data_IF_944026584164
#
_entry.id   IF_944026584164
#
_cell.length_a   1.000
_cell.length_b   1.000
_cell.length_c   1.000
_cell.angle_alpha   90.00
_cell.angle_beta   90.00
_cell.angle_gamma   90.00
#
_symmetry.space_group_name_H-M   'P 1'
#
loop_
_entity.id
_entity.type
_entity.pdbx_description
1 polymer ?
#
# COMPACT_ATOMS: atom_id res chain seq x y z
N UNK A 1 0.23 14.90 4.52
CA UNK A 1 -0.51 15.56 3.68
C UNK A 1 -0.52 16.93 3.90
N UNK A 2 -0.83 17.38 5.12
CA UNK A 2 -0.52 18.78 5.68
C UNK A 2 0.41 19.72 4.73
N UNK A 3 2.10 18.99 5.17
CA UNK A 3 3.16 19.62 4.16
C UNK A 3 3.13 19.67 2.92
N UNK A 4 2.38 19.05 2.23
CA UNK A 4 2.47 19.48 0.81
C UNK A 4 1.41 20.42 0.36
N UNK A 5 0.26 20.18 1.33
CA UNK A 5 -0.99 21.09 1.06
C UNK A 5 -0.11 22.76 1.41
N UNK A 6 0.49 22.48 2.10
CA UNK A 6 0.80 24.49 2.91
C UNK A 6 2.18 24.79 2.16
N UNK A 7 2.70 23.83 1.66
CA UNK A 7 3.41 24.08 0.28
C UNK A 7 3.21 24.48 -0.84
N UNK A 8 1.64 24.16 -1.52
CA UNK A 8 1.69 24.50 -2.72
C UNK A 8 1.79 24.00 -3.72
N UNK A 9 3.44 22.93 -3.92
CA UNK A 9 4.49 22.73 -4.58
C UNK A 9 3.99 21.41 -5.14
N UNK A 10 3.60 21.60 -6.71
CA UNK A 10 3.30 20.55 -7.00
C UNK A 10 4.83 18.96 -7.56
N UNK A 11 5.36 19.54 -6.83
CA UNK A 11 6.76 18.65 -6.41
C UNK A 11 6.69 18.17 -5.06
N UNK A 12 5.95 18.68 -4.17
CA UNK A 12 6.05 17.84 -2.90
C UNK A 12 4.47 16.85 -2.78
N UNK A 13 4.65 15.65 -2.71
CA UNK A 13 3.88 14.85 -2.50
C UNK A 13 3.89 13.80 -1.54
N UNK A 14 2.87 13.19 -1.22
CA UNK A 14 2.92 12.11 -0.37
C UNK A 14 3.40 10.24 -0.99
N UNK A 15 3.59 9.51 0.13
CA UNK A 15 3.25 8.55 -0.47
C UNK A 15 3.69 7.69 0.74
N UNK A 16 2.34 6.56 0.36
CA UNK A 16 1.87 5.64 0.89
C UNK A 16 2.90 4.15 1.35
N UNK A 17 2.30 4.12 2.89
CA UNK A 17 3.25 2.47 2.92
C UNK A 17 2.75 1.41 3.85
N UNK A 18 1.88 0.53 3.45
CA UNK A 18 0.78 -0.23 3.83
C UNK A 18 2.38 -0.96 5.21
N UNK A 19 2.83 -1.61 5.08
CA UNK A 19 4.09 -1.86 6.31
C UNK A 19 4.01 -0.50 7.49
N UNK A 20 4.23 0.62 7.22
CA UNK A 20 4.11 1.61 8.04
C UNK A 20 2.46 2.12 8.63
N UNK A 21 1.97 1.92 7.61
CA UNK A 21 0.26 2.39 8.45
C UNK A 21 -0.07 0.82 9.23
N UNK A 22 0.72 -0.14 9.21
CA UNK A 22 -0.42 -1.05 10.27
C UNK A 22 1.01 -0.99 11.67
N UNK A 23 1.81 0.32 11.98
CA UNK A 23 2.30 0.28 12.86
C UNK A 23 1.87 1.76 13.27
N UNK A 24 1.67 2.40 12.70
CA UNK A 24 0.94 3.62 12.87
C UNK A 24 -0.38 4.14 12.82
N UNK A 25 -1.17 3.58 12.03
CA UNK A 25 -2.19 4.04 11.66
C UNK A 25 -3.48 3.46 12.34
N UNK A 26 -4.89 3.58 12.43
CA UNK A 26 -6.18 2.84 12.45
C UNK A 26 -6.61 2.35 11.68
N UNK A 27 -6.33 2.92 10.70
CA UNK A 27 -6.81 1.92 9.58
C UNK A 27 -6.19 2.21 8.40
N UNK A 28 -5.96 1.61 7.26
CA UNK A 28 -5.43 1.65 5.53
C UNK A 28 -6.64 3.06 4.77
N UNK A 29 -7.44 2.75 5.29
CA UNK A 29 -8.90 3.26 4.27
C UNK A 29 -8.41 4.63 4.87
N UNK A 30 -8.53 5.19 6.16
CA UNK A 30 -8.61 6.51 7.06
C UNK A 30 -7.00 6.57 6.48
N UNK A 31 -6.25 6.64 6.97
CA UNK A 31 -4.66 6.74 6.30
C UNK A 31 -4.67 7.35 4.73
N UNK A 32 -5.12 6.46 4.16
CA UNK A 32 -5.26 6.99 2.68
C UNK A 32 -5.92 7.55 1.99
N UNK A 33 -6.97 8.16 2.91
CA UNK A 33 -7.89 9.16 2.61
C UNK A 33 -7.56 10.88 2.84
N UNK A 34 -6.43 10.37 4.05
CA UNK A 34 -5.69 11.64 4.79
C UNK A 34 -4.69 12.20 3.71
N UNK A 35 -4.19 11.10 2.99
CA UNK A 35 -3.45 11.74 2.40
C UNK A 35 -3.72 12.53 0.82
N UNK A 36 -5.04 11.70 0.37
CA UNK A 36 -5.75 12.08 -0.65
C UNK A 36 -5.26 12.86 -1.74
N UNK A 37 -5.44 13.62 -2.52
CA UNK A 37 -4.69 13.85 -3.84
C UNK A 37 -3.28 14.28 -4.00
N UNK A 38 -2.67 13.77 -3.21
CA UNK A 38 -1.33 14.12 -3.02
C UNK A 38 -0.24 12.87 -2.63
N UNK A 39 -1.09 11.40 -2.22
CA UNK A 39 -0.59 10.18 -2.99
C UNK A 39 -0.22 9.99 -4.14
N UNK A 40 0.95 10.06 -4.73
CA UNK A 40 1.44 9.96 -5.82
C UNK A 40 2.29 8.33 -5.88
N UNK A 41 2.63 8.07 -4.84
CA UNK A 41 3.18 6.29 -4.78
C UNK A 41 2.67 5.37 -4.07
N UNK A 42 2.47 4.32 -3.90
CA UNK A 42 2.32 3.51 -2.79
C UNK A 42 3.26 2.24 -2.62
N UNK A 43 3.78 2.00 -1.42
CA UNK A 43 4.54 0.70 -1.10
C UNK A 43 3.98 -0.29 -0.17
N UNK A 44 4.03 -1.61 -0.41
CA UNK A 44 3.46 -2.34 -0.20
C UNK A 44 4.31 -3.59 0.54
N UNK A 45 3.95 -4.50 1.70
CA UNK A 45 4.69 -5.30 1.90
C UNK A 45 4.18 -6.21 3.40
N UNK A 46 4.41 -7.61 3.23
CA UNK A 46 3.73 -8.77 4.41
C UNK A 46 3.68 -7.55 5.64
N UNK A 47 2.54 -7.34 6.08
CA UNK A 47 2.48 -7.03 7.47
C UNK A 47 3.29 -7.75 8.71
N UNK A 48 3.89 -6.54 9.24
CA UNK A 48 4.60 -8.01 10.44
C UNK A 48 6.20 -7.78 10.37
N UNK A 49 6.52 -8.79 8.91
CA UNK A 49 7.91 -8.96 8.55
C UNK A 49 8.51 -8.08 7.74
N UNK A 50 7.74 -7.42 6.67
CA UNK A 50 7.98 -6.45 5.77
C UNK A 50 8.38 -7.55 4.84
N UNK A 51 8.24 -8.77 4.36
CA UNK A 51 8.67 -9.61 3.49
C UNK A 51 7.47 -9.69 2.15
N UNK A 52 7.27 -10.45 1.60
CA UNK A 52 6.74 -10.52 0.25
C UNK A 52 4.99 -10.75 0.73
N UNK A 53 4.29 -9.78 0.44
CA UNK A 53 2.95 -10.03 0.60
C UNK A 53 2.62 -11.38 0.53
N UNK A 54 1.61 -11.57 1.77
CA UNK A 54 0.86 -13.15 1.87
C UNK A 54 1.97 -13.92 2.68
N UNK A 55 3.20 -13.54 3.11
CA UNK A 55 3.82 -14.81 4.23
C UNK A 55 3.55 -14.17 5.71
N UNK A 56 2.45 -12.80 5.96
CA UNK A 56 1.85 -13.19 7.05
C UNK A 56 0.50 -13.75 7.00
N UNK A 57 0.07 -14.16 6.14
CA UNK A 57 -0.89 -15.19 6.39
C UNK A 57 -2.37 -14.13 6.12
N UNK A 58 -3.33 -14.18 6.61
CA UNK A 58 -4.34 -13.48 6.82
C UNK A 58 -4.56 -11.83 7.18
N UNK A 59 -3.62 -12.04 7.58
CA UNK A 59 -2.93 -10.30 8.11
C UNK A 59 -2.71 -9.54 7.03
N UNK A 60 -1.90 -10.53 6.07
CA UNK A 60 -1.61 -9.05 4.69
C UNK A 60 -3.09 -9.16 3.90
N UNK A 61 -3.47 -8.51 4.61
CA UNK A 61 -5.27 -8.31 3.70
C UNK A 61 -5.20 -6.52 3.81
N UNK A 62 -5.20 -5.90 2.29
CA UNK A 62 -5.31 -5.26 2.21
C UNK A 62 -6.19 -4.76 1.58
N UNK A 63 -7.35 -5.27 1.56
CA UNK A 63 -8.64 -4.58 0.99
C UNK A 63 -9.35 -3.23 1.14
N UNK A 64 -9.12 -2.72 2.52
CA UNK A 64 -9.79 -1.81 2.66
C UNK A 64 -9.06 -0.69 2.30
N UNK A 65 -7.62 -0.26 2.18
CA UNK A 65 -6.35 0.56 1.72
C UNK A 65 -6.76 0.49 0.07
N UNK A 66 -7.20 -0.54 -0.71
CA UNK A 66 -7.32 -0.73 -2.07
C UNK A 66 -8.74 0.01 -2.33
N UNK A 67 -9.84 -0.23 -1.61
CA UNK A 67 -11.10 0.25 -1.54
C UNK A 67 -10.79 2.02 -1.22
N UNK A 68 -10.30 2.24 -0.62
CA UNK A 68 -9.99 3.71 -0.11
C UNK A 68 -9.08 4.41 -1.93
N UNK A 69 -8.43 3.49 -2.71
CA UNK A 69 -7.52 3.82 -3.86
C UNK A 69 -8.25 3.95 -4.63
N UNK A 70 -9.18 3.23 -4.68
CA UNK A 70 -9.89 2.81 -6.09
C UNK A 70 -11.24 4.37 -5.73
N UNK A 71 -12.28 4.30 -4.55
CA UNK A 71 -12.69 5.56 -4.58
C UNK A 71 -12.34 7.07 -4.89
N UNK A 72 -10.78 6.90 -4.65
CA UNK A 72 -10.12 8.28 -5.28
C UNK A 72 -9.60 8.15 -6.46
N UNK A 73 -10.30 7.17 -7.51
CA UNK A 73 -9.70 7.20 -8.48
C UNK A 73 -7.51 7.08 -8.48
N UNK A 74 -7.28 6.62 -7.63
CA UNK A 74 -5.62 6.34 -7.61
C UNK A 74 -5.26 6.28 -9.25
N UNK A 75 -4.36 6.62 -9.68
CA UNK A 75 -3.59 6.52 -11.25
C UNK A 75 -2.44 5.66 -11.46
N UNK A 76 -1.78 6.58 -10.14
CA UNK A 76 -0.53 5.52 -10.16
C UNK A 76 0.36 4.12 -9.62
N UNK A 77 1.12 3.92 -9.31
CA UNK A 77 1.83 2.68 -9.10
C UNK A 77 1.70 2.04 -7.87
N UNK A 78 0.97 1.07 -7.35
CA UNK A 78 1.89 0.28 -5.75
C UNK A 78 2.57 -1.18 -6.48
N UNK A 79 4.18 -0.05 -5.52
CA UNK A 79 5.05 -1.16 -5.56
C UNK A 79 5.85 -1.98 -4.28
N UNK A 80 6.03 -2.84 -4.67
CA UNK A 80 6.65 -3.82 -3.73
C UNK A 80 8.13 -2.92 -2.93
N UNK A 81 7.59 -2.95 -1.54
CA UNK A 81 9.24 -2.59 -0.55
C UNK A 81 9.41 -3.50 0.33
N UNK A 82 9.97 -4.54 -0.17
CA UNK A 82 10.03 -5.55 1.16
C UNK A 82 11.07 -6.70 0.23
N UNK A 83 11.64 -7.42 1.76
CA UNK A 83 12.37 -8.67 1.74
C UNK A 83 11.49 -9.80 0.69
N UNK A 84 12.50 -10.93 0.54
CA UNK A 84 11.79 -12.23 0.62
C UNK A 84 12.78 -13.03 0.95
N UNK A 85 11.94 -13.90 1.89
CA UNK A 85 12.27 -14.78 2.56
C UNK A 85 12.81 -16.59 1.70
N UNK A 86 12.13 -16.48 0.61
CA UNK A 86 12.21 -17.64 -0.14
C UNK A 86 12.78 -17.31 -1.82
N UNK A 87 12.07 -18.53 -2.68
CA UNK A 87 12.46 -17.73 -3.60
C UNK A 87 11.50 -17.07 -4.79
N UNK A 88 12.47 -16.12 -5.20
CA UNK A 88 11.43 -14.58 -5.95
C UNK A 88 10.92 -15.27 -7.01
N UNK A 89 11.54 -16.04 -7.61
CA UNK A 89 11.06 -17.03 -8.87
C UNK A 89 9.56 -17.19 -8.50
N UNK A 90 8.75 -17.24 -7.39
CA UNK A 90 8.22 -18.27 -6.65
C UNK A 90 7.13 -17.28 -6.05
N UNK A 91 7.64 -16.65 -4.99
CA UNK A 91 7.14 -15.17 -4.21
C UNK A 91 6.72 -13.98 -4.94
N UNK A 92 7.69 -13.19 -5.83
CA UNK A 92 6.49 -12.42 -6.45
C UNK A 92 5.23 -12.72 -7.65
N UNK A 93 5.46 -13.81 -8.32
CA UNK A 93 4.21 -14.07 -8.81
C UNK A 93 3.06 -14.45 -7.70
N UNK A 94 3.19 -14.50 -6.51
CA UNK A 94 1.74 -15.29 -5.58
C UNK A 94 1.69 -14.69 -5.18
N UNK A 95 2.61 -13.36 -4.34
CA UNK A 95 2.03 -12.13 -4.61
C UNK A 95 1.52 -11.57 -4.74
N UNK A 96 2.19 -10.70 -6.19
CA UNK A 96 1.55 -10.69 -7.41
C UNK A 96 -0.14 -10.48 -7.48
N UNK A 97 -0.29 -12.13 -7.63
CA UNK A 97 -2.02 -12.96 -8.04
C UNK A 97 -2.58 -12.38 -6.38
N UNK A 98 -2.39 -12.67 -5.26
CA UNK A 98 -2.79 -12.05 -4.29
C UNK A 98 -3.24 -10.96 -4.26
N UNK A 99 -2.39 -9.71 -4.42
CA UNK A 99 -2.62 -8.69 -4.74
C UNK A 99 -3.75 -8.45 -5.79
N UNK A 100 -3.87 -8.70 -6.26
CA UNK A 100 -4.63 -8.72 -8.02
C UNK A 100 -6.24 -8.85 -7.42
N UNK A 101 -5.94 -10.33 -6.60
CA UNK A 101 -7.31 -10.55 -6.32
C UNK A 101 -7.97 -9.59 -4.87
N UNK A 102 -7.23 -9.22 -4.24
CA UNK A 102 -7.77 -8.17 -2.99
C UNK A 102 -7.83 -7.09 -3.86
N UNK A 103 -7.63 -6.70 -4.89
CA UNK A 103 -7.97 -5.26 -5.76
C UNK A 103 -9.19 -5.96 -5.95
N UNK A 104 -9.43 -6.54 -6.68
CA UNK A 104 -10.92 -6.98 -7.28
C UNK A 104 -11.91 -7.51 -6.23
N UNK A 105 -11.16 -7.25 -5.16
CA UNK A 105 -12.81 -7.50 -4.19
C UNK A 105 -13.04 -6.45 -3.26
N UNK A 106 -12.28 -5.55 -3.83
CA UNK A 106 -12.12 -4.02 -2.87
C UNK A 106 -12.98 -2.99 -4.10
#
# INVERSE_FOLDING_TARGET
ASICRDTGSRGVCCMGDFWHMTAEETSDYGALWSGGRYLRHIHIASRGTRQMPGENGDKDNYVDGFRALKEMAYPYYVSFECGCAGDRTVSVPAALELIREQWAKA
#
